data_IF_270153173910
#
_entry.id   IF_270153173910
#
_cell.length_a   1.000
_cell.length_b   1.000
_cell.length_c   1.000
_cell.angle_alpha   90.00
_cell.angle_beta   90.00
_cell.angle_gamma   90.00
#
_symmetry.space_group_name_H-M   'P 1'
#
loop_
_entity.id
_entity.type
_entity.pdbx_description
1 polymer ?
#
# COMPACT_ATOMS: atom_id res chain seq x y z
N UNK A 1 -19.27 14.10 -6.75
CA UNK A 1 -17.81 14.59 -6.71
C UNK A 1 -16.97 14.22 -7.72
N UNK A 2 -16.57 14.33 -8.99
CA UNK A 2 -15.84 13.79 -9.88
C UNK A 2 -14.14 13.58 -9.39
N UNK A 3 -13.92 12.19 -8.53
CA UNK A 3 -12.42 12.28 -8.38
C UNK A 3 -11.72 12.03 -9.84
N UNK A 4 -11.57 12.72 -10.73
CA UNK A 4 -10.82 12.57 -12.01
C UNK A 4 -9.92 13.53 -11.85
N UNK A 5 -8.46 13.00 -11.36
CA UNK A 5 -7.36 14.03 -10.73
C UNK A 5 -7.49 14.35 -12.33
N UNK A 6 -7.57 16.17 -12.53
CA UNK A 6 -7.40 16.62 -13.82
C UNK A 6 -6.09 16.35 -14.53
N UNK A 7 -6.06 15.80 -15.93
CA UNK A 7 -4.54 15.96 -16.55
C UNK A 7 -3.69 16.68 -16.70
N UNK A 8 -2.73 16.57 -15.96
CA UNK A 8 -1.27 17.77 -15.53
C UNK A 8 -1.75 17.91 -13.51
N UNK A 9 -2.53 17.37 -13.19
CA UNK A 9 -2.37 17.22 -11.69
C UNK A 9 -0.82 16.48 -10.99
N UNK A 10 -0.16 17.31 -10.17
CA UNK A 10 0.45 16.63 -9.15
C UNK A 10 0.62 15.85 -8.45
N UNK A 11 1.12 14.69 -8.06
CA UNK A 11 0.35 13.65 -7.45
C UNK A 11 1.54 13.32 -6.58
N UNK A 12 1.32 13.33 -5.18
CA UNK A 12 2.80 13.30 -4.09
C UNK A 12 2.17 12.04 -3.34
N UNK A 13 3.64 10.95 -3.43
CA UNK A 13 2.49 9.52 -2.60
C UNK A 13 4.00 8.80 -1.97
N UNK A 14 3.94 8.00 -0.89
CA UNK A 14 4.66 7.67 -0.17
C UNK A 14 4.72 6.69 0.36
N UNK A 15 5.43 5.77 1.06
CA UNK A 15 5.73 4.44 1.55
C UNK A 15 6.17 3.64 2.20
N UNK A 16 6.17 2.83 2.49
CA UNK A 16 7.44 2.00 3.35
C UNK A 16 8.53 1.63 2.57
N UNK A 17 9.51 1.61 2.78
CA UNK A 17 10.89 1.41 2.23
C UNK A 17 11.66 0.04 2.75
N UNK A 18 11.45 -0.88 1.41
CA UNK A 18 12.16 -2.19 1.85
C UNK A 18 13.58 -2.56 2.18
N UNK A 19 14.37 -1.72 2.09
CA UNK A 19 15.55 -2.10 2.50
C UNK A 19 15.96 -1.52 3.70
N UNK A 20 14.98 -1.48 4.61
CA UNK A 20 14.62 -0.96 6.19
C UNK A 20 14.65 -2.26 6.79
N UNK A 21 13.48 -2.97 6.05
CA UNK A 21 13.40 -4.84 6.11
C UNK A 21 15.03 -5.42 6.23
N UNK A 22 15.81 -5.27 5.03
CA UNK A 22 17.02 -5.94 5.07
C UNK A 22 18.39 -5.16 5.98
N UNK A 23 17.90 -4.16 7.05
CA UNK A 23 18.54 -3.33 7.64
C UNK A 23 18.31 -4.16 9.18
N UNK A 24 16.71 -4.73 9.32
CA UNK A 24 16.52 -4.88 10.21
C UNK A 24 16.72 -6.51 10.39
N UNK A 25 16.90 -7.33 9.28
CA UNK A 25 17.19 -8.94 8.95
C UNK A 25 18.57 -8.55 9.46
N UNK A 26 19.52 -7.78 9.27
CA UNK A 26 20.37 -7.58 9.57
C UNK A 26 21.28 -7.71 10.95
N UNK A 27 20.21 -6.96 11.16
CA UNK A 27 20.70 -6.44 13.00
C UNK A 27 19.88 -7.50 14.13
N UNK A 28 19.03 -8.23 13.61
CA UNK A 28 18.19 -8.79 14.42
C UNK A 28 19.22 -10.51 14.35
N UNK A 29 20.26 -10.67 13.80
CA UNK A 29 20.84 -11.39 13.06
C UNK A 29 22.09 -11.27 14.49
N UNK A 30 22.33 -10.23 14.80
CA UNK A 30 23.44 -9.52 15.57
C UNK A 30 23.38 -9.46 17.40
N UNK A 31 22.37 -9.40 17.41
CA UNK A 31 21.78 -9.34 18.73
C UNK A 31 20.68 -10.62 19.49
N UNK A 32 21.45 -10.74 20.58
CA UNK A 32 20.19 -11.22 21.83
C UNK A 32 19.28 -10.78 22.19
N UNK A 33 18.66 -9.51 21.64
CA UNK A 33 17.84 -8.44 22.34
C UNK A 33 16.56 -9.35 21.96
N UNK A 34 16.32 -9.52 22.87
CA UNK A 34 14.81 -10.25 23.09
C UNK A 34 13.66 -8.98 23.01
N UNK A 35 12.38 -8.74 22.34
CA UNK A 35 11.25 -8.27 22.67
C UNK A 35 10.63 -7.11 21.74
N UNK A 36 11.11 -7.33 20.58
CA UNK A 36 10.27 -6.27 19.94
C UNK A 36 9.47 -6.00 18.38
N UNK A 37 9.83 -7.54 18.03
CA UNK A 37 9.42 -7.67 16.81
C UNK A 37 9.65 -9.37 16.20
N UNK A 38 8.73 -9.87 17.48
CA UNK A 38 8.84 -11.20 17.54
C UNK A 38 8.54 -12.50 16.62
N UNK A 39 7.96 -11.72 15.62
CA UNK A 39 6.70 -12.84 14.32
C UNK A 39 7.19 -12.02 13.29
N UNK A 40 8.15 -11.07 12.71
CA UNK A 40 8.31 -10.53 11.59
C UNK A 40 8.29 -11.93 10.14
N UNK A 41 7.23 -12.06 9.56
CA UNK A 41 6.79 -12.79 8.52
C UNK A 41 7.44 -12.11 6.90
N UNK A 42 8.69 -11.81 6.20
CA UNK A 42 8.79 -11.37 5.13
C UNK A 42 8.83 -12.46 4.00
N UNK A 43 7.55 -12.36 3.12
CA UNK A 43 7.67 -12.87 1.67
C UNK A 43 8.77 -12.36 0.52
N UNK A 44 9.22 -13.09 -0.38
CA UNK A 44 9.97 -13.02 -1.27
C UNK A 44 9.42 -11.47 -2.28
N UNK A 45 8.19 -11.51 -2.28
CA UNK A 45 7.55 -10.60 -2.51
C UNK A 45 7.36 -9.19 -1.82
N UNK A 46 7.73 -8.94 -0.93
CA UNK A 46 8.02 -7.98 0.26
C UNK A 46 6.50 -7.45 1.00
N UNK A 47 5.96 -8.56 1.43
CA UNK A 47 5.32 -8.17 2.21
C UNK A 47 5.48 -8.79 3.63
N UNK A 48 5.07 -7.67 4.52
CA UNK A 48 5.68 -7.69 5.89
C UNK A 48 4.29 -8.26 6.84
N UNK A 49 3.96 -9.52 7.20
CA UNK A 49 2.96 -9.55 8.62
C UNK A 49 3.80 -8.90 9.96
N UNK A 50 3.27 -8.39 11.12
CA UNK A 50 3.58 -7.70 11.77
C UNK A 50 3.02 -8.53 12.82
N UNK A 51 3.10 -9.04 13.77
CA UNK A 51 2.12 -9.29 15.46
C UNK A 51 2.88 -8.10 16.09
N UNK A 52 1.44 -7.62 16.39
CA UNK A 52 1.34 -6.29 17.62
C UNK A 52 0.64 -6.80 18.84
N UNK A 53 1.62 -7.39 20.02
CA UNK A 53 0.83 -7.55 21.34
C UNK A 53 1.73 -8.70 22.04
N UNK A 54 0.72 -9.07 22.93
CA UNK A 54 0.97 -10.46 23.40
C UNK A 54 0.18 -11.79 22.82
N UNK A 55 0.72 -12.72 23.06
CA UNK A 55 -0.37 -14.48 22.84
C UNK A 55 -1.38 -13.91 22.75
N UNK A 56 -2.08 -13.97 23.66
CA UNK A 56 -3.31 -13.41 24.45
C UNK A 56 -4.14 -12.30 23.81
N UNK A 57 -3.55 -11.32 23.01
CA UNK A 57 -4.21 -10.51 23.13
C UNK A 57 -3.48 -9.54 21.78
N UNK A 58 -2.70 -10.34 20.95
CA UNK A 58 -1.91 -9.66 19.69
C UNK A 58 -3.32 -9.63 18.32
N UNK A 59 -2.49 -8.76 17.61
CA UNK A 59 -3.10 -8.64 16.70
C UNK A 59 -2.48 -8.13 15.25
N UNK A 60 -2.55 -9.41 14.13
CA UNK A 60 -1.60 -9.05 12.55
C UNK A 60 -2.12 -7.67 12.05
N UNK A 61 -0.99 -6.92 11.86
CA UNK A 61 -0.97 -6.40 10.52
C UNK A 61 0.23 -6.61 9.36
N UNK A 62 -0.50 -6.31 8.22
CA UNK A 62 -0.07 -6.74 6.89
C UNK A 62 0.46 -5.46 6.20
N UNK A 63 1.87 -5.42 5.92
CA UNK A 63 2.17 -4.02 5.11
C UNK A 63 3.11 -4.60 3.94
N UNK A 64 3.09 -4.17 2.32
CA UNK A 64 3.58 -4.28 1.61
C UNK A 64 4.51 -3.16 1.81
N UNK A 65 6.45 -3.97 1.50
CA UNK A 65 6.75 -2.88 1.35
C UNK A 65 7.28 -2.31 -0.22
N UNK A 66 8.27 -1.54 -1.00
CA UNK A 66 8.59 -1.72 -2.07
C UNK A 66 9.99 -0.38 -1.64
N UNK A 67 10.98 -1.14 -2.72
CA UNK A 67 11.97 0.08 -2.87
C UNK A 67 11.64 1.05 -3.48
N UNK A 68 12.54 1.57 -3.88
CA UNK A 68 12.24 2.81 -4.58
C UNK A 68 12.14 3.10 -5.98
N UNK A 69 12.64 1.96 -6.43
CA UNK A 69 12.88 1.61 -7.98
C UNK A 69 11.48 0.86 -8.30
N UNK A 70 10.62 -0.01 -7.43
CA UNK A 70 9.68 -0.71 -7.45
C UNK A 70 8.79 0.54 -7.16
N UNK A 71 8.71 1.51 -6.53
CA UNK A 71 7.52 2.70 -6.85
C UNK A 71 7.84 3.27 -7.66
N UNK A 72 9.17 3.54 -7.98
CA UNK A 72 8.97 4.69 -9.09
C UNK A 72 8.58 4.08 -10.95
N UNK A 73 9.06 2.75 -11.24
CA UNK A 73 7.99 1.86 -11.93
C UNK A 73 6.76 1.92 -11.79
N UNK A 74 6.23 1.49 -10.65
CA UNK A 74 5.03 1.85 -10.41
C UNK A 74 3.86 3.10 -11.00
N UNK A 75 5.10 4.31 -10.20
CA UNK A 75 4.15 5.58 -10.76
C UNK A 75 4.61 6.14 -12.43
N UNK A 76 5.29 5.53 -12.52
CA UNK A 76 5.22 5.74 -14.53
C UNK A 76 4.45 4.84 -15.13
N UNK A 77 4.28 3.69 -14.68
CA UNK A 77 2.94 2.82 -15.38
C UNK A 77 1.90 3.27 -14.99
N UNK A 78 1.22 3.72 -13.99
CA UNK A 78 -0.14 4.26 -13.39
C UNK A 78 -0.06 5.08 -13.16
N UNK A 79 0.64 6.24 -12.79
CA UNK A 79 0.17 7.57 -12.63
C UNK A 79 0.73 8.77 -14.11
N UNK A 80 2.08 8.76 -13.99
CA UNK A 80 3.08 9.57 -15.42
C UNK A 80 4.59 9.24 -14.75
N UNK A 81 4.98 10.62 -15.47
CA UNK A 81 6.21 10.97 -15.25
C UNK A 81 6.58 11.66 -13.46
N UNK A 82 7.59 10.51 -13.07
CA UNK A 82 7.92 11.27 -11.53
C UNK A 82 9.33 12.37 -11.98
N UNK A 83 8.43 13.31 -10.91
CA UNK A 83 9.05 14.45 -11.14
C UNK A 83 10.63 14.77 -10.30
N UNK A 84 10.35 14.14 -9.02
CA UNK A 84 11.05 13.93 -7.99
C UNK A 84 10.94 12.38 -7.39
N UNK A 85 11.87 12.25 -7.01
CA UNK A 85 11.55 11.11 -5.83
C UNK A 85 13.02 10.78 -4.46
N UNK A 86 12.76 11.01 -3.05
CA UNK A 86 13.16 10.60 -1.95
C UNK A 86 13.09 9.86 -1.22
N UNK A 87 14.06 9.88 0.11
CA UNK A 87 13.44 8.63 0.67
C UNK A 87 13.90 9.06 2.35
N UNK A 88 13.44 8.42 3.33
CA UNK A 88 13.93 8.85 4.68
C UNK A 88 14.45 7.30 5.46
N UNK A 89 14.75 6.94 6.30
CA UNK A 89 15.55 5.53 6.82
C UNK A 89 13.98 5.14 6.97
N UNK A 90 13.08 5.36 6.73
CA UNK A 90 11.50 4.56 7.28
C UNK A 90 10.78 4.60 5.84
N UNK A 91 10.86 5.31 4.87
CA UNK A 91 9.85 5.79 4.16
C UNK A 91 10.23 6.06 2.85
N UNK A 92 9.82 5.98 1.46
CA UNK A 92 10.14 6.65 0.01
C UNK A 92 9.04 7.39 -0.27
N UNK A 93 9.07 8.59 -0.93
CA UNK A 93 8.38 9.80 -1.17
C UNK A 93 8.63 9.85 -2.92
N UNK A 94 7.50 10.14 -3.73
CA UNK A 94 7.19 10.36 -5.02
C UNK A 94 6.79 11.44 -5.33
N UNK A 95 7.32 11.78 -6.02
CA UNK A 95 6.36 13.27 -7.01
C UNK A 95 5.97 13.13 -8.35
N UNK A 96 4.71 12.82 -8.83
CA UNK A 96 4.69 12.54 -10.01
C UNK A 96 3.60 13.45 -11.12
N UNK A 97 3.85 13.09 -12.11
CA UNK A 97 2.86 14.12 -12.66
C UNK A 97 1.60 13.39 -13.44
N UNK A 98 0.35 13.25 -13.13
CA UNK A 98 -0.66 12.65 -13.45
C UNK A 98 -1.01 13.17 -15.09
N UNK A 99 -0.56 11.91 -16.14
CA UNK A 99 -0.91 12.33 -17.83
C UNK A 99 -1.45 10.94 -18.12
N UNK A 100 -2.00 10.00 -17.40
CA UNK A 100 -2.46 8.44 -17.60
C UNK A 100 -3.97 8.64 -17.02
N UNK A 101 -4.94 8.20 -18.11
CA UNK A 101 -6.30 7.63 -18.04
C UNK A 101 -6.28 6.62 -18.10
N UNK A 102 -7.10 6.05 -16.48
CA UNK A 102 -7.32 4.63 -16.66
C UNK A 102 -8.58 4.37 -17.14
N UNK A 103 -8.75 3.45 -18.07
CA UNK A 103 -10.07 2.28 -18.24
C UNK A 103 -11.34 2.63 -16.57
N UNK A 104 -12.43 3.33 -17.22
CA UNK A 104 -13.28 3.46 -15.97
C UNK A 104 -13.71 1.56 -15.17
N UNK A 105 -13.36 0.82 -16.06
CA UNK A 105 -13.58 -0.61 -15.61
C UNK A 105 -12.90 -1.49 -14.40
N UNK A 106 -11.21 -1.06 -15.41
CA UNK A 106 -10.39 -1.15 -14.34
C UNK A 106 -10.19 -0.54 -13.22
N UNK A 107 -10.69 0.61 -13.04
CA UNK A 107 -10.54 1.45 -12.10
C UNK A 107 -11.59 0.97 -10.93
N UNK A 108 -12.86 0.47 -11.40
CA UNK A 108 -13.84 -0.02 -10.47
C UNK A 108 -13.97 -1.30 -10.21
N UNK A 109 -12.79 -2.52 -11.17
CA UNK A 109 -13.00 -3.95 -10.69
C UNK A 109 -11.28 -3.71 -9.43
N UNK A 110 -10.20 -2.75 -9.52
CA UNK A 110 -9.35 -2.78 -8.62
C UNK A 110 -9.92 -1.84 -7.43
N UNK A 111 -10.87 -0.99 -7.27
CA UNK A 111 -11.74 -1.10 -6.09
C UNK A 111 -12.14 -2.08 -4.96
N UNK A 112 -13.19 -2.68 -6.52
CA UNK A 112 -14.05 -3.68 -5.60
C UNK A 112 -13.01 -4.85 -5.24
N UNK A 113 -12.17 -5.35 -5.86
CA UNK A 113 -10.45 -6.34 -4.96
C UNK A 113 -10.07 -5.84 -4.20
N UNK A 114 -9.93 -4.43 -3.69
CA UNK A 114 -9.45 -3.90 -2.46
C UNK A 114 -10.46 -3.77 -1.41
N UNK A 115 -11.61 -3.71 -1.79
CA UNK A 115 -12.71 -3.94 -0.54
C UNK A 115 -13.37 -5.00 -0.51
N UNK A 116 -12.95 -6.40 -1.05
CA UNK A 116 -13.65 -7.33 -1.30
C UNK A 116 -12.25 -8.31 -0.91
N UNK A 117 -11.33 -7.73 -0.72
CA UNK A 117 -10.28 -8.99 -0.68
C UNK A 117 -10.72 -9.92 0.88
N UNK A 118 -10.68 -11.33 0.55
CA UNK A 118 -10.62 -12.51 1.46
C UNK A 118 -9.59 -12.34 2.59
N UNK A 119 -10.18 -12.15 4.28
CA UNK A 119 -8.96 -12.01 5.18
C UNK A 119 -8.86 -13.50 5.21
N UNK A 120 -7.84 -14.52 6.02
CA UNK A 120 -8.02 -15.85 6.34
C UNK A 120 -8.96 -16.47 6.82
N UNK A 121 -9.94 -15.61 7.60
CA UNK A 121 -10.89 -16.46 7.63
C UNK A 121 -12.34 -16.35 7.13
N UNK A 122 -12.43 -15.95 5.65
CA UNK A 122 -12.69 -15.88 4.37
C UNK A 122 -14.25 -14.66 4.58
N UNK A 123 -13.61 -13.78 5.78
CA UNK A 123 -14.34 -12.46 5.87
C UNK A 123 -14.19 -11.33 4.79
N UNK A 124 -14.45 -9.90 4.72
CA UNK A 124 -13.83 -9.18 3.93
C UNK A 124 -14.36 -7.49 4.91
N UNK A 125 -13.93 -6.74 4.16
CA UNK A 125 -13.98 -5.00 4.48
C UNK A 125 -15.74 -5.07 3.82
N UNK A 126 -16.24 -5.59 2.95
CA UNK A 126 -17.52 -6.01 2.67
C UNK A 126 -18.09 -4.54 2.18
N UNK A 127 -17.38 -3.58 1.56
CA UNK A 127 -17.53 -2.12 1.29
C UNK A 127 -17.23 -1.86 -0.13
N UNK A 128 -17.63 -3.09 -0.73
CA UNK A 128 -16.85 -2.82 -2.29
C UNK A 128 -17.88 -1.65 -3.06
N UNK A 129 -19.04 -2.25 -2.71
CA UNK A 129 -20.25 -1.67 -3.15
C UNK A 129 -20.19 -0.14 -3.10
N UNK A 130 -20.25 0.38 -1.58
CA UNK A 130 -19.96 1.90 -1.27
C UNK A 130 -19.27 2.53 -1.81
N UNK A 131 -17.72 2.13 -1.70
CA UNK A 131 -16.60 2.40 -2.92
C UNK A 131 -16.56 2.49 -4.07
N UNK A 132 -17.11 1.68 -4.77
CA UNK A 132 -17.58 1.73 -5.82
C UNK A 132 -18.71 3.16 -6.25
N UNK A 133 -19.67 2.98 -6.05
CA UNK A 133 -20.72 4.33 -5.93
C UNK A 133 -20.19 5.24 -5.43
N UNK A 134 -19.45 5.18 -4.67
CA UNK A 134 -18.71 6.76 -3.89
C UNK A 134 -17.59 7.46 -5.43
N UNK A 135 -17.10 5.94 -5.73
CA UNK A 135 -16.06 6.71 -7.07
C UNK A 135 -16.82 6.95 -8.17
N UNK A 136 -18.34 6.52 -8.91
CA UNK A 136 -18.99 6.65 -9.89
C UNK A 136 -20.06 7.90 -9.30
N UNK A 137 -20.29 8.42 -7.77
CA UNK A 137 -20.72 9.45 -7.90
C UNK A 137 -22.11 9.21 -7.60
N UNK A 138 -22.53 8.03 -7.59
CA UNK A 138 -24.32 6.98 -7.35
C UNK A 138 -24.14 7.05 -6.02
N UNK A 139 -24.28 7.77 -5.61
CA UNK A 139 -25.06 7.77 -4.07
C UNK A 139 -26.49 7.81 -4.02
N UNK A 140 -27.03 6.40 -3.82
CA UNK A 140 -28.76 6.23 -3.46
C UNK A 140 -28.88 6.77 -2.11
N UNK A 141 -29.51 8.19 -2.28
CA UNK A 141 -30.23 8.35 -0.69
C UNK A 141 -30.99 7.47 -0.67
N UNK A 142 -30.87 6.71 0.42
CA UNK A 142 -32.23 5.89 0.84
C UNK A 142 -32.77 6.50 1.75
#
# INVERSE_FOLDING_TARGET
MHCHRNPGAIVHFSGRRKERLDEIKRHTIQSNAKQYYTDAMLDDDGIMALFHGGVSEGSWTYQKYHSIEEATALAERFIGPVLAHSHTATAWQITARHTLDHEREKIVAAIQREFDLPWPDGESVGLAREATNAYLGTFTNA
#
